data_IF_854190071461
#
_entry.id   IF_854190071461
#
_cell.length_a   1.000
_cell.length_b   1.000
_cell.length_c   1.000
_cell.angle_alpha   90.00
_cell.angle_beta   90.00
_cell.angle_gamma   90.00
#
_symmetry.space_group_name_H-M   'P 1'
#
loop_
_entity.id
_entity.type
_entity.pdbx_description
1 polymer ?
#
# COMPACT_ATOMS: atom_id res chain seq x y z
N UNK A 1 12.92 -0.29 -27.52
CA UNK A 1 12.05 0.41 -26.66
C UNK A 1 10.54 -0.08 -25.95
N UNK A 2 10.88 -0.91 -25.34
CA UNK A 2 9.44 -1.05 -24.32
C UNK A 2 8.72 -0.03 -23.98
N UNK A 3 7.72 -0.09 -24.53
CA UNK A 3 6.75 1.08 -23.85
C UNK A 3 7.17 0.12 -22.04
N UNK A 4 7.09 0.94 -21.37
CA UNK A 4 6.83 1.33 -20.27
C UNK A 4 4.78 1.12 -19.52
N UNK A 5 4.31 -0.08 -19.69
CA UNK A 5 3.38 0.27 -19.18
C UNK A 5 3.18 0.74 -17.96
N UNK A 6 2.66 2.23 -18.24
CA UNK A 6 2.38 3.12 -16.68
C UNK A 6 1.06 2.70 -16.45
N UNK A 7 0.19 1.57 -16.83
CA UNK A 7 -0.99 1.25 -16.60
C UNK A 7 -1.09 -0.08 -15.66
N UNK A 8 -0.18 -0.92 -16.20
CA UNK A 8 -0.41 -1.94 -15.60
C UNK A 8 0.57 -2.40 -14.69
N UNK A 9 1.71 -1.70 -14.97
CA UNK A 9 2.64 -2.32 -14.24
C UNK A 9 4.18 -1.05 -13.87
N UNK A 10 3.48 -0.07 -13.65
CA UNK A 10 4.39 1.46 -12.80
C UNK A 10 5.65 0.98 -12.18
N UNK A 11 6.77 1.46 -12.96
CA UNK A 11 8.56 0.73 -12.14
C UNK A 11 7.91 1.21 -10.75
N UNK A 12 7.48 2.31 -10.35
CA UNK A 12 7.53 3.01 -9.03
C UNK A 12 6.88 1.39 -7.81
N UNK A 13 5.89 0.68 -8.35
CA UNK A 13 5.85 -0.77 -7.23
C UNK A 13 6.56 -1.78 -7.63
N UNK A 14 7.57 -1.61 -8.66
CA UNK A 14 8.17 -3.25 -8.11
C UNK A 14 9.17 -2.90 -7.73
N UNK A 15 9.33 -3.73 -6.32
CA UNK A 15 10.24 -4.25 -5.71
C UNK A 15 10.77 -5.24 -5.79
N UNK A 16 12.15 -5.49 -6.95
CA UNK A 16 12.97 -6.60 -7.33
C UNK A 16 11.99 -7.92 -7.95
N UNK A 17 12.15 -8.78 -7.50
CA UNK A 17 10.73 -9.82 -7.93
C UNK A 17 9.83 -9.83 -7.30
N UNK A 18 9.05 -8.12 -6.47
CA UNK A 18 8.10 -8.26 -5.78
C UNK A 18 7.27 -7.60 -6.59
N UNK A 19 5.97 -7.36 -6.65
CA UNK A 19 5.26 -6.63 -6.91
C UNK A 19 4.48 -5.25 -5.77
N UNK A 20 4.18 -4.56 -5.53
CA UNK A 20 3.75 -3.67 -4.07
C UNK A 20 1.98 -4.60 -4.31
N UNK A 21 1.62 -4.66 -5.15
CA UNK A 21 0.05 -6.08 -4.85
C UNK A 21 0.53 -6.92 -4.20
N UNK A 22 1.55 -7.81 -5.22
CA UNK A 22 2.06 -9.22 -4.29
C UNK A 22 2.26 -8.83 -3.25
N UNK A 23 2.37 -7.94 -2.39
CA UNK A 23 3.25 -7.31 -1.03
C UNK A 23 1.82 -7.15 -0.43
N UNK A 24 0.85 -6.41 -0.64
CA UNK A 24 -0.17 -6.22 0.00
C UNK A 24 -1.07 -7.07 0.15
N UNK A 25 -1.41 -8.23 -1.01
CA UNK A 25 -2.29 -9.31 -0.99
C UNK A 25 -1.63 -10.40 0.21
N UNK A 26 -0.05 -10.41 0.01
CA UNK A 26 0.40 -11.47 1.69
C UNK A 26 0.37 -11.05 2.63
N UNK A 27 0.55 -9.64 3.05
CA UNK A 27 -0.44 -8.97 4.24
C UNK A 27 -1.91 -9.08 4.42
N UNK A 28 -2.81 -8.96 3.46
CA UNK A 28 -3.97 -8.90 3.05
C UNK A 28 -4.25 -10.18 3.93
N UNK A 29 -3.76 -11.37 3.19
CA UNK A 29 -4.23 -12.64 4.35
C UNK A 29 -3.83 -12.46 5.86
N UNK A 30 -2.97 -12.12 6.38
CA UNK A 30 -3.34 -11.87 7.61
C UNK A 30 -4.08 -11.05 8.42
N UNK A 31 -4.92 -10.51 7.95
CA UNK A 31 -6.21 -9.98 9.05
C UNK A 31 -7.19 -10.54 8.47
N UNK A 32 -8.17 -10.60 9.41
CA UNK A 32 -9.76 -11.46 9.46
C UNK A 32 -10.70 -10.23 9.03
N UNK A 33 -10.50 -8.57 9.30
CA UNK A 33 -11.19 -7.81 8.99
C UNK A 33 -11.23 -6.95 7.83
N UNK A 34 -11.93 -6.77 7.14
CA UNK A 34 -11.96 -6.63 5.18
C UNK A 34 -11.73 -4.91 5.47
N UNK A 35 -12.23 -4.56 6.64
CA UNK A 35 -12.02 -2.60 6.65
C UNK A 35 -10.61 -2.25 7.13
N UNK A 36 -10.46 -3.48 7.91
CA UNK A 36 -8.74 -3.03 8.62
C UNK A 36 -7.77 -3.45 7.30
N UNK A 37 -8.10 -4.28 7.03
CA UNK A 37 -7.05 -4.53 5.75
C UNK A 37 -7.12 -3.73 4.65
N UNK A 38 -8.79 -3.10 4.10
CA UNK A 38 -8.72 -1.73 3.15
C UNK A 38 -7.76 -0.40 3.71
N UNK A 39 -7.59 -0.43 4.97
CA UNK A 39 -6.56 0.72 4.87
C UNK A 39 -4.64 0.56 5.49
N UNK A 40 -4.48 -0.86 6.48
CA UNK A 40 -3.19 -1.53 5.76
C UNK A 40 -2.68 -1.21 4.81
N UNK A 41 -3.85 -1.98 3.36
CA UNK A 41 -2.99 -1.65 2.08
C UNK A 41 -2.72 -0.32 1.76
N UNK A 42 -3.74 0.41 1.99
CA UNK A 42 -3.53 1.62 1.44
C UNK A 42 -2.01 2.32 2.43
N UNK A 43 -2.28 1.97 3.39
CA UNK A 43 -0.72 2.39 4.36
C UNK A 43 0.66 1.52 3.68
N UNK A 44 0.64 0.15 3.36
CA UNK A 44 1.55 -0.29 2.46
C UNK A 44 1.84 0.39 1.38
N UNK A 45 0.66 0.49 0.44
CA UNK A 45 0.97 1.25 -0.88
C UNK A 45 1.65 2.72 -0.64
N UNK A 46 1.14 3.49 0.19
CA UNK A 46 2.09 4.96 0.34
C UNK A 46 3.37 4.78 1.18
N UNK A 47 3.97 3.60 1.60
CA UNK A 47 4.83 3.69 2.19
C UNK A 47 6.05 3.24 0.97
N UNK A 48 5.25 2.25 0.34
CA UNK A 48 6.16 2.18 -0.87
C UNK A 48 6.78 2.36 -1.97
N UNK A 49 5.41 4.06 -2.21
CA UNK A 49 5.70 4.55 -2.96
C UNK A 49 6.24 5.93 -2.47
N UNK A 50 6.34 6.22 -1.42
CA UNK A 50 7.03 7.35 -0.69
C UNK A 50 8.48 7.69 -1.27
N UNK A 51 9.70 6.31 -1.39
CA UNK A 51 10.93 6.17 -1.38
C UNK A 51 10.97 6.76 -3.74
N UNK A 52 9.89 6.67 -4.00
CA UNK A 52 9.62 6.57 -5.30
C UNK A 52 8.93 7.85 -6.32
N UNK A 53 7.88 8.46 -5.45
CA UNK A 53 6.78 9.76 -6.06
C UNK A 53 7.05 10.77 -5.32
N UNK A 54 6.11 10.65 -4.06
CA UNK A 54 5.74 11.72 -3.32
C UNK A 54 6.38 11.89 -2.31
N UNK A 55 7.28 11.28 -1.66
CA UNK A 55 8.25 11.46 -0.33
C UNK A 55 7.49 11.74 0.92
N UNK A 56 7.41 12.74 1.05
CA UNK A 56 6.76 13.20 2.68
C UNK A 56 5.42 13.22 2.58
N UNK A 57 5.04 13.59 1.53
CA UNK A 57 3.34 13.52 1.45
C UNK A 57 2.55 11.70 1.51
N UNK A 58 3.44 11.01 0.71
CA UNK A 58 2.88 9.90 0.82
C UNK A 58 3.09 9.20 2.60
N UNK A 59 4.24 9.54 2.99
CA UNK A 59 4.47 9.47 4.61
C UNK A 59 3.59 10.28 5.35
N UNK A 60 3.34 11.21 5.23
CA UNK A 60 1.59 11.76 5.79
C UNK A 60 0.17 10.79 5.45
N UNK A 61 -0.03 10.53 4.13
CA UNK A 61 -1.40 9.52 3.53
C UNK A 61 -0.68 8.10 3.99
N UNK A 62 0.14 7.52 4.09
CA UNK A 62 0.26 6.21 5.22
C UNK A 62 -0.02 6.40 6.15
N UNK A 63 0.54 7.64 7.01
CA UNK A 63 0.03 7.91 8.44
C UNK A 63 -1.27 8.01 8.89
N UNK A 64 -2.05 8.79 7.74
CA UNK A 64 -3.90 8.89 8.13
C UNK A 64 -4.07 7.72 8.04
N UNK A 65 -3.54 6.55 6.87
CA UNK A 65 -4.31 5.28 6.58
C UNK A 65 -3.84 4.40 7.61
N UNK A 66 -2.97 4.16 8.60
CA UNK A 66 -3.04 3.63 9.95
C UNK A 66 -3.86 4.16 11.20
N UNK A 67 -4.01 5.24 11.26
CA UNK A 67 -4.75 5.50 11.98
C UNK A 67 -6.98 5.21 11.83
N UNK A 68 -6.54 5.01 10.15
CA UNK A 68 -8.56 4.80 10.00
C UNK A 68 -8.42 3.46 10.07
N UNK A 69 -7.15 2.30 10.13
CA UNK A 69 -6.86 1.16 10.42
C UNK A 69 -7.28 0.75 11.94
N UNK A 70 -6.75 1.43 12.73
CA UNK A 70 -7.03 1.67 14.43
C UNK A 70 -8.01 2.15 14.49
N UNK A 71 -8.76 2.87 14.11
CA UNK A 71 -10.08 2.97 14.22
C UNK A 71 -10.77 1.90 13.81
N UNK A 72 -10.91 1.34 12.76
CA UNK A 72 -11.44 0.05 12.37
C UNK A 72 -11.16 -1.48 13.42
N UNK A 73 -10.19 -1.25 13.87
CA UNK A 73 -9.18 -2.30 14.62
C UNK A 73 -10.37 -2.51 15.95
N UNK A 74 -11.10 -1.42 16.69
CA UNK A 74 -11.71 -1.15 17.59
C UNK A 74 -12.91 -2.18 17.25
N UNK A 75 -13.42 -3.22 16.75
CA UNK A 75 -14.86 -3.58 16.86
C UNK A 75 -15.27 -3.01 18.32
N UNK A 76 -16.30 -2.42 18.26
CA UNK A 76 -17.41 -2.26 18.77
C UNK A 76 -18.32 -3.20 18.54
#
# INVERSE_FOLDING_TARGET
MCKSDSVHQPTHYQFGKFSANVIIELVGKTYKSASVFYHVGNALKYLMRAPRKNGLEDLKKAKQSVEFAIDCWEVK
#
